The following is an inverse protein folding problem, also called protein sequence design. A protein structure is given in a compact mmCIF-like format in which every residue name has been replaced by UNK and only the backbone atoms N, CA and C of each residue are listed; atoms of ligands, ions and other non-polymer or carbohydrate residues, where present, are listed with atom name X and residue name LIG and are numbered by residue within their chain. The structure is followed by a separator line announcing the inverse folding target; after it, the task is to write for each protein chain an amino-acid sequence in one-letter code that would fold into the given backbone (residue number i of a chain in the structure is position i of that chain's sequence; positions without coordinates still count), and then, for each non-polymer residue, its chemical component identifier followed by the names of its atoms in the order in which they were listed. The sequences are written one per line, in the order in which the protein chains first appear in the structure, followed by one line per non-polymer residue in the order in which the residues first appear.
data_IF_927250830555
#
_entry.id   IF_927250830555
#
_cell.length_a   1.000
_cell.length_b   1.000
_cell.length_c   1.000
_cell.angle_alpha   90.00
_cell.angle_beta   90.00
_cell.angle_gamma   90.00
#
_symmetry.space_group_name_H-M   'P 1'
#
loop_
_entity.id
_entity.type
_entity.pdbx_description
1 polymer ?
#
# COMPACT_ATOMS: atom_id res chain seq x y z
N UNK A 1 5.82 -50.61 16.84
CA UNK A 1 6.39 -50.99 15.61
C UNK A 1 6.05 -50.07 14.11
N UNK A 2 7.07 -50.29 13.61
CA UNK A 2 7.25 -49.51 11.97
C UNK A 2 5.26 -49.39 11.31
N UNK A 3 5.24 -48.26 11.05
CA UNK A 3 5.52 -48.41 9.26
C UNK A 3 4.55 -46.66 9.08
N UNK A 4 5.22 -45.59 7.90
CA UNK A 4 6.48 -45.44 7.62
C UNK A 4 6.71 -44.23 6.97
N UNK A 5 7.47 -43.74 6.63
CA UNK A 5 7.95 -42.24 5.70
C UNK A 5 6.97 -41.81 4.53
N UNK A 6 6.32 -40.63 4.36
CA UNK A 6 5.95 -40.49 2.72
C UNK A 6 6.12 -39.25 2.46
N UNK A 7 7.06 -38.55 1.86
CA UNK A 7 7.24 -37.25 1.55
C UNK A 7 6.62 -37.31 -0.34
N UNK A 8 5.67 -36.70 -0.72
CA UNK A 8 5.29 -36.51 -1.65
C UNK A 8 4.98 -34.82 -2.42
N UNK A 9 6.00 -34.61 -2.98
CA UNK A 9 6.16 -33.84 -3.92
C UNK A 9 4.98 -33.26 -4.73
N UNK A 10 5.00 -31.95 -5.03
CA UNK A 10 3.99 -31.65 -6.03
C UNK A 10 4.46 -30.65 -7.32
N UNK A 11 5.07 -31.70 -8.34
CA UNK A 11 5.34 -31.15 -9.78
C UNK A 11 4.43 -30.27 -9.89
N UNK A 12 4.63 -29.36 -10.49
CA UNK A 12 4.87 -28.23 -12.19
C UNK A 12 3.12 -28.76 -13.20
N UNK A 13 2.31 -27.07 -13.01
CA UNK A 13 1.71 -27.20 -13.83
C UNK A 13 1.99 -26.27 -14.99
N UNK A 14 2.04 -26.45 -16.13
CA UNK A 14 2.39 -25.48 -16.85
C UNK A 14 1.32 -24.23 -17.19
N UNK A 15 1.68 -23.07 -17.62
CA UNK A 15 0.65 -21.89 -17.68
C UNK A 15 0.75 -21.89 -19.37
N UNK A 16 -0.31 -22.25 -19.99
CA UNK A 16 -0.24 -21.86 -21.21
C UNK A 16 -0.69 -20.49 -21.42
N UNK A 17 0.19 -20.13 -22.68
CA UNK A 17 -0.04 -18.83 -23.65
C UNK A 17 -1.48 -18.14 -23.71
N UNK A 18 -2.08 -16.90 -23.35
CA UNK A 18 -3.23 -16.22 -23.79
C UNK A 18 -2.97 -14.72 -24.02
N UNK A 19 -2.38 -14.66 -25.18
CA UNK A 19 -2.56 -13.67 -26.05
C UNK A 19 -4.35 -13.21 -26.68
N UNK A 20 -4.18 -11.78 -26.17
CA UNK A 20 -5.56 -11.39 -26.20
C UNK A 20 -6.50 -10.02 -25.79
N UNK A 21 -6.91 -9.25 -26.67
CA UNK A 21 -7.38 -8.16 -26.37
C UNK A 21 -6.39 -6.96 -25.97
N UNK A 22 -5.76 -6.49 -26.57
CA UNK A 22 -5.50 -4.60 -26.89
C UNK A 22 -6.73 -4.12 -28.34
N UNK A 23 -7.59 -3.49 -27.46
CA UNK A 23 -8.07 -2.27 -28.65
C UNK A 23 -9.32 -1.57 -27.75
N UNK A 24 -8.95 -0.32 -27.94
CA UNK A 24 -10.51 0.60 -27.41
C UNK A 24 -10.23 1.67 -26.42
N UNK A 25 -9.41 2.41 -26.53
CA UNK A 25 -9.24 3.81 -26.21
C UNK A 25 -8.41 4.59 -27.39
N UNK A 26 -8.54 5.02 -28.23
CA UNK A 26 -7.90 5.46 -29.25
C UNK A 26 -8.60 7.20 -30.10
N UNK A 27 -9.39 8.01 -29.57
CA UNK A 27 -9.76 9.08 -29.56
C UNK A 27 -10.05 9.70 -28.91
N UNK A 28 -9.66 11.31 -28.88
CA UNK A 28 -9.79 13.05 -28.09
C UNK A 28 -8.48 12.75 -27.64
N UNK A 29 -7.86 13.88 -28.58
CA UNK A 29 -6.32 14.57 -28.20
C UNK A 29 -6.30 15.13 -29.02
N UNK A 30 -6.44 16.64 -28.92
CA UNK A 30 -6.26 17.82 -29.41
C UNK A 30 -5.42 18.83 -28.60
N UNK A 31 -4.15 18.49 -27.94
CA UNK A 31 -3.92 19.69 -27.44
C UNK A 31 -1.78 19.03 -27.75
N UNK A 32 -1.44 20.10 -28.84
CA UNK A 32 0.23 20.16 -29.09
C UNK A 32 0.97 20.46 -27.87
N UNK A 33 1.20 19.88 -26.69
CA UNK A 33 1.73 20.86 -25.48
C UNK A 33 3.81 19.84 -26.06
N UNK A 34 4.14 20.76 -26.24
CA UNK A 34 5.69 20.82 -26.34
C UNK A 34 6.16 20.00 -25.31
N UNK A 35 7.11 18.73 -25.94
CA UNK A 35 7.54 17.82 -24.66
C UNK A 35 8.88 18.42 -24.33
N UNK A 36 8.70 18.84 -22.93
CA UNK A 36 9.65 19.27 -21.86
C UNK A 36 10.33 18.07 -21.65
N UNK A 37 11.84 18.19 -22.01
CA UNK A 37 12.94 16.88 -21.95
C UNK A 37 12.92 17.29 -20.36
N UNK A 38 12.55 15.84 -19.79
CA UNK A 38 13.48 15.81 -18.69
C UNK A 38 14.54 15.00 -18.43
N UNK A 39 15.68 15.76 -17.72
CA UNK A 39 16.45 15.57 -17.28
C UNK A 39 16.75 14.05 -17.25
N UNK A 40 18.04 13.39 -17.50
CA UNK A 40 18.26 11.99 -17.19
C UNK A 40 18.03 11.72 -15.25
N UNK A 41 17.59 10.75 -14.41
CA UNK A 41 18.00 10.67 -13.17
C UNK A 41 19.25 9.58 -13.73
N UNK A 42 19.91 9.85 -12.56
CA UNK A 42 21.19 9.40 -12.81
C UNK A 42 21.56 8.29 -11.21
N UNK A 43 22.14 6.65 -11.13
CA UNK A 43 22.33 6.03 -10.21
C UNK A 43 23.48 5.50 -10.21
N UNK A 44 24.65 5.86 -9.37
CA UNK A 44 25.81 5.36 -9.26
C UNK A 44 25.89 4.33 -8.21
N UNK A 45 26.07 3.74 -8.84
CA UNK A 45 26.12 1.86 -8.14
C UNK A 45 27.63 1.29 -8.66
N UNK A 46 28.25 1.00 -6.98
CA UNK A 46 29.33 0.48 -7.08
C UNK A 46 29.35 -1.04 -6.57
N UNK A 47 30.10 -1.66 -7.21
CA UNK A 47 30.44 -3.13 -7.04
C UNK A 47 31.43 -3.76 -6.40
N UNK A 48 31.27 -4.63 -5.54
CA UNK A 48 31.85 -5.75 -4.71
C UNK A 48 33.63 -5.49 -4.95
N UNK A 49 33.84 -5.96 -6.43
CA UNK A 49 35.38 -5.72 -7.34
C UNK A 49 35.94 -4.21 -7.56
N UNK A 50 34.73 -3.59 -7.23
CA UNK A 50 35.69 -1.97 -7.31
C UNK A 50 34.97 -1.10 -8.34
N UNK A 51 33.91 -2.14 -9.22
CA UNK A 51 33.75 -1.25 -10.59
C UNK A 51 32.80 0.02 -9.81
N UNK A 52 33.02 0.78 -10.87
CA UNK A 52 32.01 2.03 -11.26
C UNK A 52 31.08 1.72 -11.60
N UNK A 53 29.23 1.81 -11.47
CA UNK A 53 28.49 1.96 -12.59
C UNK A 53 27.60 2.71 -12.55
N UNK A 54 27.25 3.87 -13.59
CA UNK A 54 26.16 4.89 -14.10
C UNK A 54 25.10 4.43 -14.66
N UNK A 55 24.17 4.17 -13.92
CA UNK A 55 22.87 4.14 -14.87
C UNK A 55 22.13 5.12 -14.87
N UNK A 56 21.74 5.72 -15.83
CA UNK A 56 20.77 6.83 -16.16
C UNK A 56 19.29 6.59 -16.85
N UNK A 57 18.32 7.06 -16.08
CA UNK A 57 16.86 6.78 -16.75
C UNK A 57 16.60 7.90 -16.79
N UNK A 58 16.04 7.77 -18.49
CA UNK A 58 15.47 9.19 -18.71
C UNK A 58 13.39 8.82 -18.90
N UNK A 59 12.83 9.97 -18.82
CA UNK A 59 11.73 9.31 -19.15
C UNK A 59 11.24 10.31 -20.66
N UNK A 60 10.62 9.84 -21.63
CA UNK A 60 10.37 9.99 -22.95
C UNK A 60 8.49 9.87 -22.84
N UNK A 61 8.55 10.21 -24.11
CA UNK A 61 6.82 10.07 -24.16
C UNK A 61 6.03 8.87 -24.53
N UNK A 62 5.87 8.19 -23.49
CA UNK A 62 5.34 6.55 -23.93
C UNK A 62 6.60 5.27 -23.25
N UNK A 63 7.19 5.90 -23.38
CA UNK A 63 8.91 4.89 -23.01
C UNK A 63 9.54 5.58 -21.51
N UNK A 64 10.47 4.59 -21.54
CA UNK A 64 11.77 5.14 -20.67
C UNK A 64 13.09 4.68 -21.08
N UNK A 65 13.90 5.43 -21.43
CA UNK A 65 15.15 5.03 -21.57
C UNK A 65 15.72 4.94 -20.78
N UNK A 66 16.30 3.16 -20.25
CA UNK A 66 17.61 3.27 -19.15
C UNK A 66 18.60 2.72 -19.99
N UNK A 67 20.19 3.48 -19.58
CA UNK A 67 21.10 3.22 -19.77
C UNK A 67 22.41 2.98 -18.98
N UNK A 68 22.73 1.45 -18.82
CA UNK A 68 23.60 0.76 -18.23
C UNK A 68 25.48 1.16 -18.83
N UNK A 69 26.07 2.11 -18.29
CA UNK A 69 27.11 2.03 -18.21
C UNK A 69 28.71 1.96 -17.53
N UNK A 70 28.93 0.97 -17.97
CA UNK A 70 30.36 0.35 -16.78
C UNK A 70 31.66 1.21 -16.84
N UNK A 71 32.32 1.62 -16.26
CA UNK A 71 33.79 2.41 -16.29
C UNK A 71 35.00 0.90 -16.63
N UNK A 72 35.36 1.28 -17.13
CA UNK A 72 36.71 0.34 -17.23
C UNK A 72 37.58 0.16 -16.27
N UNK A 73 38.03 0.99 -15.33
CA UNK A 73 39.29 0.75 -14.48
C UNK A 73 39.27 -0.13 -13.96
N UNK A 74 37.83 -1.15 -13.33
CA UNK A 74 37.95 -2.41 -13.29
C UNK A 74 38.02 -3.46 -13.89
N UNK A 75 38.19 -3.34 -15.28
CA UNK A 75 37.73 -4.60 -16.23
C UNK A 75 38.37 -4.69 -17.62
N UNK A 76 39.41 -3.43 -16.95
CA UNK A 76 40.70 -3.10 -18.67
C UNK A 76 41.06 -4.05 -19.50
N UNK A 77 40.33 -4.57 -20.59
CA UNK A 77 40.85 -6.13 -21.59
C UNK A 77 39.63 -6.64 -21.42
N UNK A 78 38.81 -7.19 -20.12
CA UNK A 78 37.67 -7.89 -20.49
C UNK A 78 36.39 -7.89 -21.01
N UNK A 79 35.41 -8.74 -22.13
CA UNK A 79 34.42 -9.02 -22.74
C UNK A 79 33.59 -9.04 -21.21
N UNK A 80 32.90 -8.03 -21.06
CA UNK A 80 32.11 -7.84 -20.05
C UNK A 80 30.90 -8.20 -20.34
N UNK A 81 30.15 -9.62 -19.98
CA UNK A 81 28.42 -9.88 -20.19
C UNK A 81 27.72 -8.93 -18.57
N UNK A 82 26.44 -8.53 -19.50
CA UNK A 82 25.51 -7.85 -18.30
C UNK A 82 24.41 -8.83 -18.71
N UNK A 83 24.22 -9.87 -17.35
CA UNK A 83 22.87 -10.82 -17.26
C UNK A 83 21.71 -9.37 -17.02
N UNK A 84 20.53 -9.70 -17.36
CA UNK A 84 19.99 -8.41 -16.64
C UNK A 84 18.41 -9.34 -17.32
N UNK A 85 17.41 -8.50 -16.28
CA UNK A 85 15.95 -8.73 -15.77
C UNK A 85 15.34 -7.75 -15.23
N UNK A 86 13.97 -7.85 -15.08
CA UNK A 86 13.58 -7.10 -14.51
C UNK A 86 12.41 -7.99 -13.24
N UNK A 87 12.22 -6.95 -12.13
CA UNK A 87 11.51 -7.44 -11.55
C UNK A 87 10.24 -6.23 -10.69
N UNK A 88 9.28 -6.93 -9.95
CA UNK A 88 8.10 -5.87 -9.49
C UNK A 88 8.09 -6.37 -7.92
N UNK A 89 7.44 -7.55 -7.68
CA UNK A 89 7.25 -8.40 -6.69
C UNK A 89 7.92 -9.23 -5.85
N UNK A 90 9.01 -9.47 -6.53
CA UNK A 90 10.52 -10.06 -5.81
C UNK A 90 11.73 -10.36 -6.20
N UNK A 91 12.49 -9.72 -5.54
CA UNK A 91 13.91 -9.24 -6.12
C UNK A 91 14.90 -10.52 -6.85
N UNK A 92 14.48 -11.87 -5.72
CA UNK A 92 14.69 -13.12 -6.34
C UNK A 92 14.71 -13.83 -7.59
N UNK A 93 13.52 -12.91 -8.32
CA UNK A 93 12.78 -13.80 -9.17
C UNK A 93 12.84 -12.75 -10.98
N UNK A 94 13.45 -12.51 -11.75
CA UNK A 94 13.76 -12.03 -12.93
C UNK A 94 12.49 -12.93 -13.85
N UNK A 95 12.01 -11.76 -14.74
CA UNK A 95 10.93 -11.69 -15.63
C UNK A 95 11.56 -10.68 -16.54
N UNK A 96 11.38 -11.33 -18.14
CA UNK A 96 11.68 -10.41 -19.36
C UNK A 96 10.38 -9.79 -20.06
N UNK A 97 9.71 -8.47 -19.32
CA UNK A 97 8.29 -8.00 -20.20
C UNK A 97 8.59 -7.86 -21.42
N UNK A 98 7.36 -8.19 -21.81
CA UNK A 98 7.38 -8.36 -23.40
C UNK A 98 6.78 -6.45 -23.91
N UNK A 99 7.78 -6.39 -25.26
CA UNK A 99 7.46 -4.89 -25.42
C UNK A 99 9.32 -4.27 -24.98
N UNK A 100 9.69 -4.73 -24.52
CA UNK A 100 11.11 -4.24 -23.79
C UNK A 100 12.11 -4.30 -24.87
N UNK A 101 13.00 -3.51 -25.51
CA UNK A 101 14.19 -3.56 -26.47
C UNK A 101 15.28 -3.16 -25.81
N UNK A 102 16.17 -4.03 -25.90
CA UNK A 102 17.86 -3.76 -25.23
C UNK A 102 19.10 -3.29 -26.65
N UNK A 103 19.96 -2.64 -26.39
CA UNK A 103 20.59 -2.57 -27.96
C UNK A 103 21.79 -3.35 -27.47
N UNK A 104 21.78 -4.56 -28.55
CA UNK A 104 22.88 -5.24 -28.60
C UNK A 104 21.98 -6.74 -29.02
N UNK A 105 22.92 -7.58 -28.96
CA UNK A 105 22.35 -8.83 -29.15
C UNK A 105 22.28 -9.30 -27.93
N UNK A 106 21.06 -10.54 -27.37
CA UNK A 106 21.06 -10.86 -26.21
C UNK A 106 20.55 -12.47 -26.44
N UNK A 107 20.90 -13.14 -25.68
CA UNK A 107 20.37 -14.62 -25.61
C UNK A 107 20.33 -14.67 -24.20
N UNK A 108 18.77 -15.67 -24.07
CA UNK A 108 18.63 -16.27 -22.70
C UNK A 108 19.11 -16.93 -21.79
N UNK A 109 19.49 -16.52 -20.27
CA UNK A 109 20.20 -16.92 -19.48
C UNK A 109 19.18 -18.83 -19.21
N UNK A 110 19.65 -19.53 -18.94
CA UNK A 110 19.33 -20.70 -18.53
C UNK A 110 19.36 -20.53 -16.95
N UNK A 111 20.01 -19.75 -15.94
CA UNK A 111 20.43 -20.09 -14.82
C UNK A 111 19.73 -18.90 -14.23
N UNK A 112 19.83 -17.45 -14.94
CA UNK A 112 18.81 -16.48 -14.14
C UNK A 112 17.36 -16.41 -14.28
N UNK A 113 17.15 -17.05 -15.73
CA UNK A 113 16.45 -16.83 -16.42
C UNK A 113 16.30 -15.56 -17.06
N UNK A 114 16.83 -14.65 -17.06
CA UNK A 114 16.85 -13.43 -17.40
C UNK A 114 17.64 -13.34 -19.32
N UNK A 115 18.38 -12.32 -19.54
CA UNK A 115 18.95 -12.27 -20.27
C UNK A 115 20.08 -11.95 -20.14
N UNK A 116 21.35 -12.16 -21.33
CA UNK A 116 22.64 -11.99 -21.61
C UNK A 116 22.91 -11.30 -22.59
N UNK A 117 23.57 -9.79 -22.30
CA UNK A 117 24.16 -9.16 -23.42
C UNK A 117 25.73 -8.96 -23.40
N UNK A 118 26.34 -9.59 -24.68
CA UNK A 118 28.06 -9.49 -24.46
C UNK A 118 28.04 -7.78 -24.97
N UNK A 119 28.91 -7.19 -23.84
CA UNK A 119 29.33 -5.34 -24.79
C UNK A 119 30.40 -5.60 -24.82
N UNK A 120 30.79 -4.84 -25.65
CA UNK A 120 32.06 -4.36 -26.25
C UNK A 120 32.05 -2.57 -25.99
N UNK A 121 33.54 -2.34 -25.56
CA UNK A 121 33.16 -0.84 -24.80
C UNK A 121 33.56 -0.01 -25.93
N UNK A 122 32.86 0.82 -25.41
CA UNK A 122 32.54 1.92 -26.82
C UNK A 122 32.72 3.31 -26.18
N UNK A 123 34.26 4.15 -26.71
CA UNK A 123 34.36 5.59 -26.55
C UNK A 123 34.96 4.94 -24.59
N UNK A 124 35.71 4.24 -24.23
CA UNK A 124 36.16 3.78 -23.06
C UNK A 124 35.39 3.63 -21.99
N UNK A 125 34.13 3.27 -22.84
CA UNK A 125 32.73 2.46 -21.51
C UNK A 125 31.71 1.44 -22.57
N UNK A 126 31.84 0.23 -21.18
CA UNK A 126 30.92 -0.30 -22.04
C UNK A 126 29.67 0.06 -21.18
N UNK A 127 28.50 0.06 -22.36
CA UNK A 127 27.13 0.83 -22.90
C UNK A 127 26.28 -0.10 -23.37
N UNK A 128 24.71 -0.54 -22.59
CA UNK A 128 23.68 -0.93 -22.67
C UNK A 128 22.84 -0.54 -22.19
N UNK A 129 21.63 -0.07 -23.32
CA UNK A 129 20.43 0.79 -23.23
C UNK A 129 19.19 -0.17 -23.67
N UNK A 130 18.28 0.44 -23.11
CA UNK A 130 16.80 -0.42 -23.02
C UNK A 130 15.84 0.88 -23.16
N UNK A 131 14.94 -0.08 -23.99
CA UNK A 131 13.70 1.18 -24.22
C UNK A 131 12.83 -0.14 -23.60
N UNK A 132 12.05 0.98 -22.22
CA UNK A 132 10.47 0.43 -21.99
C UNK A 132 9.57 1.16 -21.73
N UNK A 133 8.73 0.19 -22.46
CA UNK A 133 7.58 0.93 -22.40
C UNK A 133 6.58 1.36 -21.10
N UNK A 134 5.92 2.81 -20.59
CA UNK A 134 6.00 3.23 -20.05
C UNK A 134 4.79 2.65 -19.06
N UNK A 135 3.96 2.31 -19.32
CA UNK A 135 2.77 1.16 -18.98
C UNK A 135 3.77 -0.14 -18.01
N UNK A 136 4.81 -0.47 -18.53
CA UNK A 136 5.12 -1.19 -17.29
C UNK A 136 5.59 -1.16 -16.12
N UNK A 137 6.19 0.47 -15.85
CA UNK A 137 6.37 0.95 -14.35
C UNK A 137 5.36 0.70 -13.51
N UNK A 138 5.62 1.07 -12.32
CA UNK A 138 6.75 0.92 -11.38
C UNK A 138 7.47 -0.53 -11.80
N UNK A 139 8.85 -1.06 -11.93
CA UNK A 139 9.38 -1.83 -12.08
C UNK A 139 10.90 -1.59 -11.77
N UNK A 140 11.63 -2.38 -11.90
CA UNK A 140 13.15 -2.50 -11.28
C UNK A 140 13.63 -3.33 -12.32
N UNK A 141 14.86 -2.77 -13.13
CA UNK A 141 15.59 -3.10 -13.45
C UNK A 141 16.96 -3.67 -12.81
N UNK A 142 17.11 -5.15 -13.28
CA UNK A 142 17.79 -5.81 -12.32
C UNK A 142 19.16 -6.50 -13.33
N UNK A 143 19.95 -6.44 -12.74
CA UNK A 143 21.52 -7.02 -13.32
C UNK A 143 23.07 -7.62 -12.37
N UNK A 144 23.80 -8.18 -13.20
CA UNK A 144 25.04 -8.79 -12.53
C UNK A 144 26.05 -8.74 -13.86
N UNK A 145 27.23 -7.88 -13.39
CA UNK A 145 28.35 -8.16 -14.69
C UNK A 145 28.88 -9.57 -14.53
N UNK A 146 29.05 -10.14 -15.62
CA UNK A 146 29.86 -11.34 -15.66
C UNK A 146 31.30 -11.08 -16.44
N UNK A 147 32.32 -11.54 -15.47
CA UNK A 147 33.62 -12.00 -16.23
C UNK A 147 33.46 -13.26 -16.90
N UNK A 148 35.01 -13.49 -17.52
CA UNK A 148 34.98 -15.20 -17.92
C UNK A 148 35.29 -15.70 -16.36
N UNK A 149 35.52 -15.64 -15.59
CA UNK A 149 36.26 -15.93 -14.34
C UNK A 149 35.05 -15.78 -12.89
N UNK A 150 34.73 -14.57 -13.02
CA UNK A 150 33.57 -14.19 -12.13
C UNK A 150 32.07 -13.53 -12.13
N UNK A 151 31.52 -13.21 -11.00
CA UNK A 151 30.32 -12.11 -10.90
C UNK A 151 29.95 -11.31 -10.01
N UNK A 152 30.40 -10.04 -10.74
CA UNK A 152 30.29 -9.17 -9.74
C UNK A 152 28.90 -8.73 -9.19
N UNK A 153 28.37 -8.34 -7.94
CA UNK A 153 27.92 -7.91 -7.56
C UNK A 153 27.92 -6.33 -6.71
N UNK A 154 26.43 -5.71 -6.59
CA UNK A 154 26.43 -4.37 -5.19
C UNK A 154 27.70 -4.38 -4.00
N UNK A 155 28.04 -3.84 -3.62
CA UNK A 155 28.74 -3.86 -1.86
C UNK A 155 27.82 -4.60 -1.53
N UNK A 156 26.43 -4.44 -1.24
CA UNK A 156 25.58 -5.25 -0.25
C UNK A 156 25.38 -6.54 -0.37
N UNK A 157 26.12 -7.19 -1.76
CA UNK A 157 26.09 -8.53 -1.68
C UNK A 157 24.96 -8.82 -2.50
N UNK A 158 23.94 -7.84 -3.07
CA UNK A 158 22.79 -8.01 -4.02
C UNK A 158 22.65 -7.84 -5.22
N UNK A 159 21.96 -8.14 -6.70
CA UNK A 159 22.31 -7.75 -7.51
C UNK A 159 21.57 -6.65 -7.50
N UNK A 160 22.56 -5.63 -8.89
CA UNK A 160 21.96 -4.18 -8.93
C UNK A 160 21.03 -4.08 -9.37
N UNK A 161 20.31 -3.40 -8.62
CA UNK A 161 19.05 -2.79 -9.37
C UNK A 161 18.66 -1.15 -9.71
N UNK A 162 18.13 -0.74 -10.80
CA UNK A 162 17.60 0.41 -10.93
C UNK A 162 16.68 0.64 -11.15
N UNK A 163 15.37 1.41 -10.50
CA UNK A 163 13.75 1.58 -10.37
C UNK A 163 13.84 2.54 -11.74
N UNK A 164 12.27 2.53 -12.01
CA UNK A 164 11.63 2.48 -13.51
C UNK A 164 10.64 3.52 -13.23
N UNK A 165 10.47 4.46 -13.03
CA UNK A 165 8.71 4.71 -12.66
C UNK A 165 8.65 5.38 -11.21
N UNK A 166 9.82 4.89 -10.36
CA UNK A 166 9.61 5.15 -8.87
C UNK A 166 10.72 5.71 -8.45
N UNK A 167 10.84 6.29 -7.49
CA UNK A 167 12.26 6.41 -6.54
C UNK A 167 12.31 5.83 -4.83
N UNK A 168 13.21 6.12 -4.21
CA UNK A 168 13.25 6.18 -3.12
C UNK A 168 12.37 7.25 -2.25
N UNK A 169 11.88 8.03 -2.61
CA UNK A 169 11.12 9.57 -2.16
C UNK A 169 11.53 10.21 -0.79
N UNK A 170 10.75 10.72 -0.25
CA UNK A 170 10.86 11.50 1.09
C UNK A 170 10.27 10.84 2.44
N UNK A 171 11.04 10.68 3.76
CA UNK A 171 10.58 10.15 5.13
C UNK A 171 9.88 11.47 5.45
N UNK A 172 9.36 12.63 5.07
CA UNK A 172 9.16 13.91 5.80
C UNK A 172 7.40 13.55 6.71
N UNK A 173 7.03 12.72 6.08
CA UNK A 173 5.59 12.22 6.79
C UNK A 173 5.12 10.52 6.72
N UNK A 174 4.74 10.12 7.61
CA UNK A 174 4.25 8.40 7.74
C UNK A 174 3.10 8.50 6.59
N UNK A 175 2.31 7.12 6.37
CA UNK A 175 1.68 7.14 5.75
C UNK A 175 1.96 7.52 3.81
N UNK A 176 0.88 7.50 3.44
CA UNK A 176 0.96 8.32 1.79
C UNK A 176 0.90 9.80 1.78
N UNK A 177 1.39 10.58 1.00
CA UNK A 177 1.54 11.90 0.90
C UNK A 177 1.83 12.21 -0.93
N UNK A 178 1.19 13.47 -0.71
CA UNK A 178 1.44 13.57 -2.46
C UNK A 178 2.43 14.35 -3.06
N UNK A 179 3.18 14.35 -3.74
CA UNK A 179 4.40 15.12 -4.58
C UNK A 179 3.76 15.55 -5.56
N UNK A 180 3.87 16.87 -5.97
CA UNK A 180 3.25 17.85 -7.18
C UNK A 180 1.66 18.41 -6.98
N UNK A 181 1.25 18.54 -8.13
CA UNK A 181 -0.32 18.32 -8.47
C UNK A 181 -0.82 17.39 -8.90
N UNK A 182 -2.13 17.14 -8.19
CA UNK A 182 -2.36 15.54 -8.88
C UNK A 182 -2.89 15.17 -10.14
N UNK A 183 -3.07 16.74 -11.03
CA UNK A 183 -3.62 16.73 -12.28
C UNK A 183 -2.58 16.89 -13.27
N UNK A 184 -1.14 16.87 -12.99
CA UNK A 184 -0.15 17.27 -14.29
C UNK A 184 0.63 16.11 -13.97
N UNK A 185 1.58 16.03 -12.63
CA UNK A 185 2.61 15.47 -12.10
C UNK A 185 2.49 14.64 -10.72
N UNK A 186 1.75 13.64 -11.05
CA UNK A 186 1.65 12.94 -9.63
C UNK A 186 2.50 12.52 -9.47
N UNK A 187 2.84 12.16 -8.25
CA UNK A 187 4.13 11.52 -7.49
C UNK A 187 3.54 11.03 -6.29
N UNK A 188 3.71 9.71 -5.51
CA UNK A 188 3.08 9.62 -4.12
C UNK A 188 4.35 9.15 -3.07
N UNK A 189 4.40 9.55 -2.16
CA UNK A 189 5.55 9.28 -1.45
C UNK A 189 4.88 8.31 0.01
N UNK A 190 4.96 6.94 -0.29
CA UNK A 190 4.63 6.27 1.15
C UNK A 190 5.67 5.86 1.53
N UNK A 191 5.35 6.18 3.23
CA UNK A 191 6.36 5.86 4.40
C UNK A 191 5.83 5.19 5.23
N UNK A 192 6.03 3.93 6.08
CA UNK A 192 5.65 2.99 6.52
C UNK A 192 6.49 2.70 7.64
N UNK A 193 6.69 2.94 8.80
CA UNK A 193 7.34 2.25 10.01
C UNK A 193 7.40 0.84 10.39
N UNK A 194 8.49 -0.04 10.38
CA UNK A 194 8.54 -1.35 10.54
C UNK A 194 10.43 -1.70 10.97
N UNK A 195 10.78 -1.71 12.38
CA UNK A 195 11.95 -2.51 12.50
C UNK A 195 12.19 -3.64 12.32
N UNK A 196 11.14 -4.68 12.35
CA UNK A 196 11.64 -5.76 12.75
C UNK A 196 11.35 -6.61 10.98
N UNK A 197 11.03 -5.70 10.19
CA UNK A 197 10.93 -6.95 9.05
C UNK A 197 12.20 -6.61 8.25
N UNK A 198 12.62 -7.14 7.59
CA UNK A 198 13.67 -7.81 6.64
C UNK A 198 13.41 -7.38 5.20
N UNK A 199 11.94 -7.55 5.07
CA UNK A 199 11.94 -6.99 3.55
C UNK A 199 10.08 -6.54 3.79
N UNK A 200 9.67 -5.97 2.60
CA UNK A 200 8.67 -5.22 2.80
C UNK A 200 8.21 -4.76 1.44
N UNK A 201 6.98 -5.18 0.96
CA UNK A 201 6.41 -4.70 -0.49
C UNK A 201 5.39 -3.27 -0.41
N UNK A 202 5.05 -2.98 -0.93
CA UNK A 202 3.81 -2.09 -1.09
C UNK A 202 3.15 -2.12 -2.54
N UNK A 203 1.95 -2.68 -1.96
CA UNK A 203 0.57 -3.45 -2.60
C UNK A 203 -0.38 -1.77 -3.19
N UNK A 204 -0.23 -1.99 -4.36
CA UNK A 204 -1.71 -1.14 -5.10
C UNK A 204 -2.62 -1.91 -5.60
N UNK A 205 -4.13 -1.87 -5.24
CA UNK A 205 -5.00 -2.29 -6.01
C UNK A 205 -5.98 -1.26 -6.08
N UNK A 206 -6.92 -1.28 -6.71
CA UNK A 206 -8.44 -0.64 -7.14
C UNK A 206 -9.35 -1.07 -6.20
N UNK A 207 -10.09 -0.41 -5.24
CA UNK A 207 -11.07 -0.31 -4.61
C UNK A 207 -12.17 -0.32 -6.25
N UNK A 208 -13.45 -1.43 -5.84
CA UNK A 208 -14.58 -1.18 -7.22
C UNK A 208 -15.25 -0.37 -6.64
N UNK A 209 -15.27 0.25 -7.91
CA UNK A 209 -17.09 1.53 -8.27
C UNK A 209 -18.21 0.62 -8.31
N UNK A 210 -18.98 1.27 -7.52
CA UNK A 210 -20.22 0.54 -7.68
C UNK A 210 -21.42 2.13 -8.72
N UNK A 211 -22.22 1.34 -9.49
CA UNK A 211 -22.83 1.86 -10.34
C UNK A 211 -22.24 1.31 -12.15
N UNK A 212 -20.86 1.07 -11.95
CA UNK A 212 -20.52 0.24 -12.96
C UNK A 212 -21.13 -1.12 -13.34
N UNK A 213 -22.25 -1.12 -14.15
CA UNK A 213 -22.93 -2.40 -14.28
C UNK A 213 -21.85 -3.45 -14.68
N UNK A 214 -22.34 -5.13 -14.02
CA UNK A 214 -21.16 -5.67 -13.59
C UNK A 214 -19.96 -5.84 -12.91
N UNK A 215 -19.66 -5.01 -11.92
CA UNK A 215 -18.17 -5.12 -11.16
C UNK A 215 -18.81 -5.44 -9.90
N UNK A 216 -19.80 -6.26 -9.10
CA UNK A 216 -19.91 -6.28 -8.35
C UNK A 216 -19.35 -8.12 -7.88
N UNK A 217 -18.37 -7.99 -6.99
CA UNK A 217 -18.25 -9.27 -6.99
C UNK A 217 -16.60 -9.97 -7.82
N UNK A 218 -16.39 -9.00 -8.44
CA UNK A 218 -14.93 -9.14 -9.19
C UNK A 218 -13.72 -8.80 -8.45
N UNK A 219 -12.86 -9.89 -8.25
CA UNK A 219 -11.80 -9.80 -7.60
C UNK A 219 -10.68 -8.45 -7.99
N UNK A 220 -10.25 -6.97 -7.08
CA UNK A 220 -9.25 -6.47 -7.88
C UNK A 220 -7.94 -7.23 -7.66
N UNK A 221 -7.17 -6.72 -9.32
CA UNK A 221 -5.66 -6.88 -9.56
C UNK A 221 -5.46 -6.14 -8.64
N UNK A 222 -4.23 -6.29 -7.88
CA UNK A 222 -3.55 -6.07 -6.98
C UNK A 222 -1.66 -6.51 -7.74
N UNK A 223 -1.16 -4.43 -7.57
CA UNK A 223 0.19 -4.77 -8.13
C UNK A 223 1.15 -4.62 -7.34
N UNK A 224 2.16 -5.81 -6.81
CA UNK A 224 3.48 -6.04 -5.70
C UNK A 224 4.26 -5.03 -6.07
N UNK A 225 5.16 -4.47 -5.36
CA UNK A 225 6.43 -3.54 -5.53
C UNK A 225 7.49 -4.03 -4.36
N UNK A 226 8.29 -4.63 -4.58
CA UNK A 226 9.12 -4.97 -3.91
C UNK A 226 10.34 -4.11 -3.59
N UNK A 227 10.38 -3.59 -2.18
CA UNK A 227 11.35 -2.38 -1.82
C UNK A 227 12.54 -2.93 -1.46
N UNK A 228 13.64 -2.44 -1.84
CA UNK A 228 15.18 -2.64 -2.07
C UNK A 228 15.31 -1.92 -0.50
N UNK A 229 16.08 -2.88 0.54
CA UNK A 229 16.49 -2.87 1.96
C UNK A 229 17.99 -1.65 2.01
N UNK A 230 18.24 -1.58 1.21
CA UNK A 230 19.65 -0.91 0.65
C UNK A 230 19.48 0.69 0.63
N UNK A 231 18.25 0.98 -0.31
CA UNK A 231 17.48 2.48 -1.32
C UNK A 231 16.13 2.72 -0.39
N UNK A 232 15.43 2.01 -0.03
CA UNK A 232 13.76 2.55 0.25
C UNK A 232 13.70 1.71 1.72
N UNK A 233 14.34 2.24 2.78
CA UNK A 233 14.87 2.29 4.03
C UNK A 233 15.89 3.27 4.73
N UNK A 234 15.41 3.84 5.28
CA UNK A 234 15.54 4.97 6.48
C UNK A 234 15.73 4.40 8.02
N UNK A 235 16.63 3.68 8.77
CA UNK A 235 16.57 3.39 9.82
C UNK A 235 15.12 2.37 10.01
N UNK A 236 14.20 2.60 10.91
CA UNK A 236 12.99 2.00 10.95
C UNK A 236 11.63 2.07 9.85
N UNK A 237 12.62 3.36 9.24
CA UNK A 237 11.54 3.23 7.80
C UNK A 237 11.44 3.03 6.60
N UNK A 238 10.64 2.06 5.98
CA UNK A 238 10.45 2.00 4.82
C UNK A 238 9.58 2.42 4.12
N UNK A 239 10.17 3.22 2.85
CA UNK A 239 9.94 4.45 2.21
C UNK A 239 10.08 4.32 0.81
N UNK A 240 8.91 4.38 -0.67
CA UNK A 240 8.83 4.97 -1.76
C UNK A 240 7.89 5.40 -2.61
N UNK A 241 8.80 6.29 -3.30
CA UNK A 241 7.84 7.01 -4.21
C UNK A 241 7.41 6.05 -5.19
N UNK A 242 6.23 6.30 -6.35
CA UNK A 242 6.04 5.91 -7.09
C UNK A 242 5.23 7.26 -8.07
N UNK A 243 5.84 7.16 -8.77
CA UNK A 243 5.16 8.14 -10.25
C UNK A 243 3.98 7.78 -11.28
N UNK A 244 3.08 8.91 -11.57
CA UNK A 244 2.24 8.39 -12.80
C UNK A 244 1.03 7.82 -12.44
N UNK A 245 0.98 7.87 -11.27
CA UNK A 245 -0.61 7.00 -10.73
C UNK A 245 -1.70 7.89 -11.36
N UNK A 246 -2.57 7.07 -11.67
CA UNK A 246 -3.84 7.83 -12.13
C UNK A 246 -5.11 7.80 -11.14
N UNK A 247 -6.04 8.34 -11.11
CA UNK A 247 -7.48 8.11 -11.00
C UNK A 247 -7.35 7.70 -8.86
N UNK A 248 -6.58 8.54 -8.41
CA UNK A 248 -5.87 8.54 -7.16
C UNK A 248 -7.51 7.98 -6.24
N UNK A 249 -8.38 8.68 -5.95
CA UNK A 249 -10.11 8.71 -5.81
C UNK A 249 -10.52 6.93 -5.54
N UNK A 250 -9.83 5.98 -6.24
CA UNK A 250 -10.41 5.04 -6.19
C UNK A 250 -8.56 3.83 -6.07
N UNK A 251 -7.59 4.71 -5.95
CA UNK A 251 -6.32 4.06 -5.37
C UNK A 251 -6.55 3.41 -3.76
N UNK A 252 -6.09 2.23 -3.87
CA UNK A 252 -5.72 1.77 -1.88
C UNK A 252 -4.82 1.18 -2.15
N UNK A 253 -3.97 1.28 -0.97
CA UNK A 253 -2.46 1.02 -0.95
C UNK A 253 -2.34 -0.03 0.22
N UNK A 254 -1.49 -0.79 0.59
CA UNK A 254 -1.32 -1.38 1.48
C UNK A 254 0.66 -2.00 1.88
N UNK A 255 0.56 -2.59 3.10
CA UNK A 255 1.57 -3.37 3.05
C UNK A 255 1.79 -4.92 3.20
N UNK A 256 3.18 -4.80 3.10
CA UNK A 256 2.88 -6.72 3.12
C UNK A 256 4.36 -7.02 3.72
N UNK A 257 4.73 -7.34 4.55
CA UNK A 257 6.53 -7.49 5.72
C UNK A 257 6.43 -8.92 5.89
N UNK A 258 8.04 -9.23 4.94
CA UNK A 258 8.91 -10.56 5.80
C UNK A 258 9.77 -10.29 6.72
N UNK A 259 9.75 -11.46 7.71
CA UNK A 259 10.89 -11.26 8.72
C UNK A 259 10.41 -13.48 9.55
N UNK A 260 11.83 -12.99 10.14
CA UNK A 260 11.72 -14.60 10.96
C UNK A 260 10.74 -14.41 11.95
N UNK A 261 10.08 -15.85 12.32
CA UNK A 261 8.79 -15.86 13.15
C UNK A 261 9.07 -15.82 14.24
N UNK A 262 9.64 -14.82 15.24
CA UNK A 262 10.26 -15.06 16.61
C UNK A 262 9.22 -14.94 17.48
N UNK A 263 8.65 -15.82 18.05
CA UNK A 263 7.20 -16.30 19.24
C UNK A 263 7.65 -15.22 20.12
N UNK A 264 8.79 -15.81 21.03
CA UNK A 264 9.50 -15.48 22.03
C UNK A 264 9.70 -13.92 21.86
N UNK A 265 10.17 -13.74 20.84
CA UNK A 265 10.40 -12.43 20.29
C UNK A 265 9.52 -11.51 19.95
N UNK A 266 8.11 -11.64 20.22
CA UNK A 266 6.97 -11.03 19.39
C UNK A 266 7.16 -10.75 17.99
N UNK A 267 7.60 -11.11 17.35
CA UNK A 267 8.12 -11.26 15.74
C UNK A 267 6.86 -12.29 14.93
N UNK A 268 5.97 -10.73 15.21
CA UNK A 268 4.28 -12.25 14.81
C UNK A 268 4.75 -11.34 12.60
N UNK A 269 5.30 -11.80 11.79
CA UNK A 269 5.52 -11.71 10.67
C UNK A 269 4.84 -12.53 9.76
N UNK A 270 3.92 -12.43 9.18
CA UNK A 270 3.12 -13.43 8.60
C UNK A 270 3.04 -12.97 6.75
N UNK A 271 4.06 -13.21 6.03
CA UNK A 271 4.07 -12.77 4.59
C UNK A 271 2.62 -13.06 3.37
N UNK A 272 1.97 -14.03 3.87
CA UNK A 272 0.96 -13.96 3.46
C UNK A 272 -0.36 -12.98 3.23
N UNK A 273 0.12 -11.85 4.67
CA UNK A 273 -1.00 -11.07 4.89
C UNK A 273 -0.84 -9.97 4.81
N UNK A 274 -2.11 -9.37 4.33
CA UNK A 274 -1.72 -7.72 3.45
C UNK A 274 -2.56 -6.94 4.64
N UNK A 275 -1.52 -5.59 5.28
CA UNK A 275 -1.63 -5.04 5.83
C UNK A 275 -1.87 -3.88 5.83
N UNK A 276 -2.82 -3.31 6.40
CA UNK A 276 -3.29 -1.47 5.98
C UNK A 276 -1.99 -0.72 6.52
N UNK A 277 -1.82 0.07 6.21
CA UNK A 277 -1.11 1.75 6.87
C UNK A 277 -1.86 2.09 7.79
N UNK A 278 -0.71 2.06 8.85
CA UNK A 278 -1.63 2.39 10.43
C UNK A 278 -2.04 4.29 10.22
N UNK A 279 -1.56 4.99 9.51
CA UNK A 279 -1.28 6.32 9.01
C UNK A 279 -2.40 6.75 8.19
N UNK A 280 -3.01 5.66 7.88
CA UNK A 280 -4.15 6.09 6.32
C UNK A 280 -5.22 7.01 6.98
N UNK A 281 -5.42 8.03 6.16
CA UNK A 281 -6.49 8.90 7.02
C UNK A 281 -7.83 8.16 6.51
N UNK A 282 -7.49 7.41 5.44
CA UNK A 282 -9.35 7.20 4.75
C UNK A 282 -8.67 5.21 4.55
N UNK A 283 -9.40 4.31 4.68
CA UNK A 283 -9.58 3.17 4.55
C UNK A 283 -10.43 2.74 3.41
N UNK A 284 -10.25 1.54 3.08
CA UNK A 284 -11.23 0.57 2.21
C UNK A 284 -10.90 -1.02 2.22
N UNK A 285 -11.99 -1.51 2.40
CA UNK A 285 -12.18 -2.87 2.20
C UNK A 285 -12.42 -3.27 0.80
N UNK A 286 -10.92 -4.26 0.22
CA UNK A 286 -10.83 -4.63 -0.93
C UNK A 286 -10.56 -6.20 -0.97
N UNK A 287 -11.73 -6.37 -1.72
CA UNK A 287 -11.82 -7.93 -2.75
C UNK A 287 -10.50 -8.36 -3.38
N UNK A 288 -9.35 -8.42 -2.80
CA UNK A 288 -8.25 -9.28 -3.67
C UNK A 288 -8.12 -10.39 -4.75
N UNK A 289 -7.62 -10.72 -5.41
CA UNK A 289 -7.18 -11.96 -6.36
C UNK A 289 -7.30 -13.17 -5.01
N UNK A 290 -7.10 -14.50 -5.67
CA UNK A 290 -6.94 -15.15 -4.81
C UNK A 290 -5.40 -15.61 -4.30
N UNK A 291 -5.17 -15.92 -3.36
CA UNK A 291 -3.89 -15.82 -2.80
C UNK A 291 -3.18 -14.76 -2.40
N UNK A 292 -3.66 -13.62 -2.68
CA UNK A 292 -2.86 -12.58 -1.97
C UNK A 292 -2.94 -12.04 -0.74
N UNK A 293 -4.33 -12.12 -0.41
CA UNK A 293 -4.49 -12.15 1.38
C UNK A 293 -4.14 -13.33 1.87
N UNK A 294 -3.87 -14.19 2.63
CA UNK A 294 -4.21 -15.01 3.55
C UNK A 294 -3.29 -14.95 5.05
N UNK A 295 -4.72 -14.86 5.72
CA UNK A 295 -4.17 -14.39 7.02
C UNK A 295 -4.36 -15.82 8.15
N UNK A 296 -3.84 -16.09 9.22
CA UNK A 296 -4.18 -16.53 10.16
C UNK A 296 -5.47 -16.70 10.88
N UNK A 297 -5.90 -17.99 11.22
CA UNK A 297 -6.97 -18.50 11.41
C UNK A 297 -7.20 -18.06 13.38
N UNK A 298 -8.49 -17.27 13.48
CA UNK A 298 -8.53 -17.18 15.08
C UNK A 298 -8.60 -18.10 15.31
N UNK A 299 -7.84 -18.64 16.84
CA UNK A 299 -8.54 -20.12 17.50
C UNK A 299 -9.99 -20.48 17.61
N UNK A 300 -10.21 -21.42 17.68
CA UNK A 300 -11.65 -21.87 17.36
C UNK A 300 -12.04 -22.08 16.00
N UNK A 301 -11.68 -21.79 15.20
CA UNK A 301 -12.46 -21.69 13.78
C UNK A 301 -12.54 -22.70 12.80
N UNK A 302 -13.32 -23.78 12.94
CA UNK A 302 -13.22 -24.43 11.83
C UNK A 302 -11.76 -25.98 11.12
N UNK A 303 -10.64 -25.31 12.55
CA UNK A 303 -9.34 -26.21 12.41
C UNK A 303 -8.78 -26.08 11.25
N UNK A 304 -8.72 -24.60 10.37
CA UNK A 304 -8.25 -24.55 9.50
C UNK A 304 -6.78 -23.45 9.84
N UNK A 305 -5.77 -23.84 10.13
CA UNK A 305 -5.09 -22.87 10.66
C UNK A 305 -4.81 -21.00 10.05
N UNK A 306 -5.38 -21.26 8.54
CA UNK A 306 -5.25 -19.82 7.87
C UNK A 306 -6.60 -19.71 7.08
N UNK A 307 -7.04 -18.69 7.59
CA UNK A 307 -8.37 -17.42 6.38
C UNK A 307 -7.64 -17.33 4.77
N UNK A 308 -8.00 -18.62 4.11
CA UNK A 308 -7.55 -17.81 2.50
C UNK A 308 -8.28 -16.75 2.22
N UNK A 309 -7.71 -15.52 1.26
CA UNK A 309 -8.33 -14.34 0.82
C UNK A 309 -9.73 -13.76 1.09
N UNK A 310 -9.25 -13.50 2.52
CA UNK A 310 -10.72 -12.31 2.92
C UNK A 310 -10.54 -11.51 2.64
N UNK A 311 -11.30 -10.33 2.40
CA UNK A 311 -11.51 -9.23 1.89
C UNK A 311 -9.93 -8.04 2.38
N UNK A 312 -8.93 -7.36 2.24
CA UNK A 312 -7.97 -6.84 2.43
C UNK A 312 -8.47 -5.61 3.05
N UNK A 313 -8.17 -5.09 4.07
CA UNK A 313 -8.66 -3.80 4.96
C UNK A 313 -6.89 -2.88 4.14
N UNK A 314 -7.31 -2.09 3.48
CA UNK A 314 -6.43 -0.85 2.55
C UNK A 314 -6.26 0.25 3.16
N UNK A 315 -5.49 1.41 2.67
CA UNK A 315 -5.65 2.85 3.16
C UNK A 315 -5.50 3.10 1.88
N UNK A 316 -6.23 4.39 1.83
CA UNK A 316 -7.34 4.61 0.39
C UNK A 316 -6.46 6.21 0.14
N UNK A 317 -6.27 6.25 -1.50
CA UNK A 317 -5.46 7.69 -1.89
C UNK A 317 -6.59 8.96 -2.07
N UNK A 318 -8.11 8.76 -1.71
CA UNK A 318 -8.99 9.57 -2.02
C UNK A 318 -8.68 10.79 -1.38
N UNK A 319 -8.25 10.56 -0.26
CA UNK A 319 -8.35 11.54 1.03
C UNK A 319 -6.64 12.88 0.97
N UNK A 320 -5.82 12.16 -0.35
CA UNK A 320 -5.30 12.89 -0.83
C UNK A 320 -5.68 13.99 -1.77
N UNK A 321 -6.71 13.70 -2.62
CA UNK A 321 -7.24 14.68 -3.66
C UNK A 321 -8.44 15.62 -2.66
N UNK A 322 -8.27 15.60 -1.59
CA UNK A 322 -9.70 16.10 -0.74
C UNK A 322 -9.20 17.38 0.01
N UNK A 323 -10.23 18.32 -0.90
CA UNK A 323 -9.91 19.52 -0.67
C UNK A 323 -11.21 20.57 0.14
N UNK A 324 -11.73 19.74 1.31
CA UNK A 324 -12.78 19.88 2.09
C UNK A 324 -13.01 21.59 2.64
N UNK A 325 -14.05 22.64 2.34
CA UNK A 325 -14.06 23.70 2.31
C UNK A 325 -14.71 23.34 4.24
N UNK A 326 -14.49 24.11 5.05
CA UNK A 326 -14.96 24.36 6.08
C UNK A 326 -15.60 25.76 6.64
N UNK A 327 -15.48 26.72 5.06
CA UNK A 327 -15.97 28.05 5.15
C UNK A 327 -15.50 28.88 6.39
N UNK A 328 -16.40 29.60 6.94
CA UNK A 328 -16.31 30.49 8.09
C UNK A 328 -16.08 29.65 9.37
N UNK A 329 -16.45 28.06 9.19
CA UNK A 329 -16.24 26.82 10.85
C UNK A 329 -15.36 27.36 11.61
N UNK A 330 -15.32 27.42 13.01
CA UNK A 330 -14.39 27.42 13.39
C UNK A 330 -14.77 26.96 14.81
N UNK A 331 -13.46 25.88 15.55
CA UNK A 331 -13.88 25.24 16.58
C UNK A 331 -14.36 26.26 17.87
N UNK A 332 -15.55 25.74 18.46
CA UNK A 332 -16.14 26.58 19.53
C UNK A 332 -15.81 27.17 20.79
N UNK A 333 -14.78 26.45 21.30
CA UNK A 333 -13.39 26.50 22.11
C UNK A 333 -14.30 26.85 23.66
N UNK A 334 -15.37 26.59 23.64
CA UNK A 334 -16.24 26.29 25.16
C UNK A 334 -15.56 26.10 26.36
N UNK A 335 -15.20 27.03 26.99
CA UNK A 335 -14.48 26.71 28.79
C UNK A 335 -14.93 25.68 29.03
N UNK A 336 -13.97 24.75 29.96
CA UNK A 336 -14.57 23.55 30.41
C UNK A 336 -15.55 23.18 31.30
N UNK A 337 -15.41 24.29 32.37
CA UNK A 337 -16.40 24.61 33.68
C UNK A 337 -17.66 25.18 33.06
N UNK A 338 -18.08 25.68 31.39
CA UNK A 338 -19.33 25.54 30.81
C UNK A 338 -19.96 24.64 30.36
N UNK A 339 -18.72 23.48 30.60
CA UNK A 339 -19.20 22.56 28.83
C UNK A 339 -20.77 21.33 29.76
N UNK A 340 -21.36 21.28 28.71
CA UNK A 340 -23.06 20.20 28.90
C UNK A 340 -22.43 19.40 27.76
N UNK A 341 -21.95 18.22 28.14
CA UNK A 341 -21.51 17.15 27.17
C UNK A 341 -22.35 16.30 26.90
N UNK A 342 -23.08 15.97 25.70
CA UNK A 342 -23.64 14.45 25.33
C UNK A 342 -23.40 13.62 24.82
N UNK A 343 -22.93 12.84 25.47
CA UNK A 343 -22.53 11.30 24.34
C UNK A 343 -23.68 10.91 23.47
N UNK A 344 -23.22 10.62 22.35
CA UNK A 344 -23.60 10.30 21.20
C UNK A 344 -22.94 9.00 20.35
N UNK A 345 -23.72 7.59 20.56
CA UNK A 345 -23.62 6.59 19.74
C UNK A 345 -24.09 6.84 18.36
N UNK A 346 -23.36 6.88 17.13
CA UNK A 346 -23.06 7.17 16.13
C UNK A 346 -24.56 6.07 15.34
N UNK A 347 -24.50 4.94 16.07
CA UNK A 347 -25.20 3.92 14.74
C UNK A 347 -26.59 3.56 15.89
N UNK A 348 -26.54 4.20 16.87
CA UNK A 348 -28.48 4.03 17.86
C UNK A 348 -28.75 5.18 17.70
N UNK A 349 -28.47 6.47 17.52
CA UNK A 349 -28.55 7.93 18.00
C UNK A 349 -29.55 7.95 16.62
N UNK A 350 -29.83 7.94 15.73
CA UNK A 350 -30.45 7.77 14.64
C UNK A 350 -31.22 6.39 13.93
N UNK A 351 -31.23 5.57 15.01
CA UNK A 351 -31.98 4.19 14.45
C UNK A 351 -33.17 3.86 15.45
N UNK A 352 -33.21 4.32 16.81
CA UNK A 352 -34.48 4.46 17.95
C UNK A 352 -36.07 5.11 16.90
N UNK A 353 -37.28 4.68 17.80
CA UNK A 353 -38.70 4.41 17.12
C UNK A 353 -38.47 6.58 16.70
N UNK A 354 -38.07 7.32 17.86
CA UNK A 354 -38.36 8.59 18.19
C UNK A 354 -37.86 9.03 16.77
N UNK A 355 -36.44 8.60 16.32
CA UNK A 355 -35.64 8.85 15.54
C UNK A 355 -36.14 8.73 13.84
N UNK A 356 -36.90 7.76 13.75
CA UNK A 356 -37.81 7.12 11.86
C UNK A 356 -37.94 8.05 11.25
N UNK A 357 -38.90 8.94 11.61
CA UNK A 357 -39.92 10.25 11.36
C UNK A 357 -39.30 11.13 10.68
N UNK A 358 -37.66 11.52 11.38
CA UNK A 358 -37.39 12.68 11.39
C UNK A 358 -35.62 12.59 10.48
N UNK A 359 -35.23 11.20 10.55
CA UNK A 359 -33.97 10.42 9.49
C UNK A 359 -34.58 9.60 8.45
N UNK A 360 -34.15 10.57 7.08
CA UNK A 360 -34.46 9.45 6.21
C UNK A 360 -33.45 8.14 6.32
N UNK A 361 -33.87 7.00 5.83
CA UNK A 361 -33.59 5.51 6.23
C UNK A 361 -32.13 5.70 5.63
N UNK A 362 -31.35 6.26 4.72
CA UNK A 362 -30.06 5.88 3.83
C UNK A 362 -29.08 6.72 5.37
N UNK A 363 -29.83 7.30 6.26
CA UNK A 363 -29.03 8.43 7.17
C UNK A 363 -28.78 7.63 8.44
N UNK A 364 -29.59 6.35 8.88
CA UNK A 364 -30.24 5.98 10.23
C UNK A 364 -29.17 5.03 10.43
N UNK A 365 -27.97 5.41 11.71
CA UNK A 365 -27.39 5.22 12.30
C UNK A 365 -25.73 5.95 11.36
N UNK A 366 -26.14 6.62 10.71
CA UNK A 366 -24.78 7.39 9.90
C UNK A 366 -24.49 8.54 10.32
N UNK A 367 -23.52 9.14 9.93
CA UNK A 367 -23.01 10.01 10.03
C UNK A 367 -23.62 11.75 9.89
N UNK A 368 -24.60 11.26 8.61
CA UNK A 368 -25.35 12.14 8.31
C UNK A 368 -26.77 12.67 9.00
N UNK A 369 -27.14 11.34 9.70
CA UNK A 369 -27.79 11.26 10.24
C UNK A 369 -28.18 12.31 11.77
N UNK A 370 -26.67 12.66 12.02
CA UNK A 370 -26.23 13.35 13.27
C UNK A 370 -26.67 15.09 12.78
N UNK A 371 -27.08 15.15 11.44
CA UNK A 371 -27.01 16.52 10.41
C UNK A 371 -28.28 16.45 10.84
N UNK A 372 -28.84 15.70 10.45
CA UNK A 372 -30.43 15.49 10.37
C UNK A 372 -31.34 16.00 11.86
N UNK A 373 -31.03 15.58 12.81
CA UNK A 373 -31.29 15.74 14.41
C UNK A 373 -30.55 16.83 15.17
N UNK A 374 -29.56 17.64 14.20
CA UNK A 374 -28.77 18.54 14.76
C UNK A 374 -29.28 19.70 15.36
N UNK A 375 -30.88 19.87 14.80
CA UNK A 375 -31.84 20.59 15.46
C UNK A 375 -31.97 20.03 17.20
N UNK A 376 -32.24 19.15 17.42
CA UNK A 376 -32.77 18.37 18.61
C UNK A 376 -31.68 18.26 19.53
N UNK A 377 -30.31 18.05 19.05
CA UNK A 377 -28.93 18.08 19.92
C UNK A 377 -29.10 19.08 20.24
N UNK A 378 -29.13 20.60 19.64
CA UNK A 378 -29.31 21.88 20.16
C UNK A 378 -29.97 22.49 21.01
N UNK A 379 -31.75 22.02 20.98
CA UNK A 379 -32.46 22.00 21.91
C UNK A 379 -31.99 21.50 23.33
N UNK A 380 -31.21 20.22 23.55
CA UNK A 380 -30.69 19.43 24.71
C UNK A 380 -30.12 20.79 25.60
N UNK A 381 -29.59 21.98 25.36
CA UNK A 381 -28.51 23.19 25.26
C UNK A 381 -27.50 22.44 25.74
N UNK A 382 -26.96 20.84 25.08
CA UNK A 382 -25.42 20.70 24.82
C UNK A 382 -24.26 21.38 24.18
N UNK A 383 -23.39 22.20 25.10
CA UNK A 383 -22.42 22.96 24.28
C UNK A 383 -21.04 22.11 23.07
N UNK A 384 -21.10 20.93 23.88
CA UNK A 384 -20.19 19.49 22.86
C UNK A 384 -21.27 18.46 22.60
N UNK A 385 -20.76 17.94 22.07
CA UNK A 385 -20.64 16.19 21.99
C UNK A 385 -19.75 15.14 21.70
N UNK A 386 -20.22 14.44 22.87
CA UNK A 386 -18.75 12.89 22.93
C UNK A 386 -19.63 12.10 21.74
N UNK A 387 -19.16 11.67 20.44
CA UNK A 387 -19.07 10.37 19.59
C UNK A 387 -18.23 9.61 20.37
N UNK A 388 -18.98 8.06 20.37
CA UNK A 388 -18.48 6.58 20.71
C UNK A 388 -17.28 6.60 19.61
N UNK A 389 -16.85 5.40 19.40
CA UNK A 389 -15.65 5.05 18.47
C UNK A 389 -16.14 5.56 17.07
N UNK A 390 -15.22 6.21 16.50
CA UNK A 390 -15.65 6.56 15.02
C UNK A 390 -14.87 6.07 13.99
N UNK A 391 -13.92 5.67 14.66
CA UNK A 391 -12.51 5.24 14.39
C UNK A 391 -13.02 3.68 12.92
N UNK A 392 -12.02 3.87 11.74
CA UNK A 392 -12.17 2.23 11.01
C UNK A 392 -12.25 1.00 11.96
N UNK A 393 -12.51 0.37 12.36
CA UNK A 393 -12.87 -0.60 13.39
C UNK A 393 -12.71 -2.52 12.21
N UNK A 394 -12.19 -3.19 13.27
CA UNK A 394 -12.35 -4.86 12.53
C UNK A 394 -13.50 -5.69 12.22
N UNK A 395 -13.77 -5.94 11.16
CA UNK A 395 -14.82 -6.42 10.72
C UNK A 395 -15.36 -7.55 12.13
N UNK A 396 -16.14 -7.09 12.25
CA UNK A 396 -17.00 -8.31 13.88
C UNK A 396 -18.23 -7.86 14.72
N UNK A 397 -19.08 -8.39 15.14
CA UNK A 397 -20.15 -7.77 16.12
C UNK A 397 -19.84 -7.65 16.85
N UNK A 398 -20.89 -6.93 17.67
CA UNK A 398 -20.53 -6.19 19.26
C UNK A 398 -19.33 -5.68 19.68
N UNK A 399 -18.91 -5.34 20.91
CA UNK A 399 -17.54 -4.25 21.41
C UNK A 399 -16.34 -4.65 20.81
N UNK A 400 -16.26 -5.75 20.50
CA UNK A 400 -14.96 -6.35 19.26
C UNK A 400 -14.99 -5.85 18.11
N UNK A 401 -16.14 -5.63 17.23
CA UNK A 401 -16.46 -5.19 15.99
C UNK A 401 -16.42 -3.56 16.00
N UNK A 402 -15.98 -3.13 17.48
CA UNK A 402 -16.14 -1.67 17.19
C UNK A 402 -14.61 -1.19 18.06
N UNK A 403 -13.79 -2.30 18.20
CA UNK A 403 -11.98 -2.60 18.29
C UNK A 403 -11.67 -1.31 17.33
N UNK A 404 -11.19 0.38 16.99
CA UNK A 404 -10.40 0.67 16.19
C UNK A 404 -8.85 0.24 16.16
N UNK A 405 -9.29 0.06 14.66
CA UNK A 405 -7.21 -0.55 14.09
C UNK A 405 -6.78 0.34 12.86
N UNK A 406 -7.87 1.53 12.71
CA UNK A 406 -6.79 2.65 12.67
C UNK A 406 -7.21 4.07 12.88
N UNK A 407 -6.18 4.53 13.54
CA UNK A 407 -6.85 5.83 14.34
C UNK A 407 -6.99 7.16 13.29
N UNK A 408 -6.43 7.31 12.67
CA UNK A 408 -6.56 8.13 11.17
C UNK A 408 -7.50 8.24 10.67
N UNK A 409 -8.63 7.28 10.21
CA UNK A 409 -9.53 6.81 9.61
C UNK A 409 -11.29 6.57 10.08
N UNK A 410 -11.65 7.35 10.14
CA UNK A 410 -13.00 7.28 10.17
C UNK A 410 -13.83 5.89 9.77
N UNK A 411 -14.62 5.33 10.52
CA UNK A 411 -15.33 3.95 10.05
C UNK A 411 -16.05 4.18 8.91
N UNK A 412 -16.48 3.11 7.52
CA UNK A 412 -16.97 3.18 6.54
C UNK A 412 -18.32 2.55 6.65
N UNK A 413 -18.90 2.15 7.51
CA UNK A 413 -19.77 1.70 8.29
C UNK A 413 -20.53 2.85 8.73
N UNK A 414 -20.16 3.85 9.31
CA UNK A 414 -20.88 5.28 9.35
C UNK A 414 -21.00 5.87 8.39
N UNK A 415 -20.55 5.49 7.02
CA UNK A 415 -20.74 6.82 5.97
C UNK A 415 -22.01 6.10 5.04
N UNK A 416 -22.96 7.51 4.25
CA UNK A 416 -24.05 7.12 3.66
C UNK A 416 -23.07 6.87 2.23
N UNK A 417 -22.26 7.63 1.46
CA UNK A 417 -21.27 7.52 0.73
C UNK A 417 -20.82 5.87 0.57
N UNK A 418 -20.74 5.35 -0.43
CA UNK A 418 -19.83 3.70 -0.72
C UNK A 418 -18.30 4.40 -1.57
N UNK A 419 -18.51 5.56 -1.90
CA UNK A 419 -16.96 5.48 -2.81
C UNK A 419 -15.61 5.80 -1.63
N UNK A 420 -14.66 5.20 -1.56
CA UNK A 420 -13.49 5.58 -0.97
C UNK A 420 -13.29 6.60 -0.36
N UNK A 421 -13.45 7.21 0.97
CA UNK A 421 -13.13 8.12 1.56
C UNK A 421 -14.24 8.67 1.91
N UNK A 422 -15.39 8.35 1.66
CA UNK A 422 -16.78 9.10 1.81
C UNK A 422 -16.87 9.06 3.55
N UNK A 423 -16.45 8.36 4.50
CA UNK A 423 -16.66 8.53 6.12
C UNK A 423 -15.66 9.84 6.26
N UNK A 424 -14.85 9.69 5.86
CA UNK A 424 -13.76 11.57 6.19
C UNK A 424 -14.18 12.83 6.35
N UNK A 425 -15.24 12.61 4.61
CA UNK A 425 -15.82 13.78 3.65
C UNK A 425 -17.06 14.09 5.09
N UNK A 426 -17.93 13.07 5.35
CA UNK A 426 -19.15 13.16 5.82
C UNK A 426 -18.56 13.63 7.48
N UNK A 427 -17.72 13.12 8.00
CA UNK A 427 -17.16 13.19 9.54
C UNK A 427 -16.95 14.90 9.56
N UNK A 428 -16.17 15.52 8.80
CA UNK A 428 -15.94 16.72 8.22
C UNK A 428 -17.24 17.62 8.05
N UNK A 429 -17.83 16.84 7.48
CA UNK A 429 -19.95 17.61 7.35
C UNK A 429 -20.24 18.14 8.43
N UNK A 430 -20.17 16.85 9.42
CA UNK A 430 -20.89 16.58 10.59
C UNK A 430 -20.16 17.68 12.01
N UNK A 431 -18.97 17.75 11.58
CA UNK A 431 -17.58 18.92 12.59
C UNK A 431 -18.08 19.89 12.29
N UNK A 432 -17.94 20.40 10.84
CA UNK A 432 -19.01 22.17 10.25
C UNK A 432 -19.50 22.14 10.87
N UNK A 433 -20.75 21.22 10.57
CA UNK A 433 -22.43 21.78 10.85
C UNK A 433 -22.75 22.41 12.48
N UNK A 434 -21.99 21.01 12.90
CA UNK A 434 -21.86 21.35 14.89
C UNK A 434 -21.17 22.71 15.04
N UNK A 435 -20.06 22.72 14.86
CA UNK A 435 -19.53 23.89 14.69
C UNK A 435 -20.12 25.48 14.24
N UNK A 436 -20.88 25.32 12.95
CA UNK A 436 -21.94 26.24 12.68
C UNK A 436 -23.31 26.14 13.78
N UNK A 437 -23.64 25.47 14.50
CA UNK A 437 -24.62 25.37 15.52
C UNK A 437 -24.01 25.85 16.75
N UNK A 438 -22.44 25.76 17.57
CA UNK A 438 -21.98 26.47 18.23
C UNK A 438 -21.77 25.39 19.11
N UNK A 439 -21.77 24.30 18.98
CA UNK A 439 -21.33 22.91 19.20
C UNK A 439 -20.18 21.83 19.20
N UNK A 440 -19.51 22.26 20.31
CA UNK A 440 -18.25 21.04 20.08
C UNK A 440 -18.40 19.87 19.85
N UNK A 441 -17.24 18.96 19.22
CA UNK A 441 -17.28 17.73 18.80
C UNK A 441 -15.88 16.74 19.33
N UNK A 442 -16.09 16.08 20.27
CA UNK A 442 -15.04 15.40 20.79
C UNK A 442 -15.67 13.74 20.38
N UNK A 443 -14.00 12.98 19.87
CA UNK A 443 -13.86 11.99 19.48
C UNK A 443 -13.36 10.98 20.51
N UNK A 444 -14.30 10.07 21.30
CA UNK A 444 -14.09 9.24 21.70
C UNK A 444 -13.02 7.79 21.00
N UNK A 445 -11.53 8.51 21.32
CA UNK A 445 -10.70 6.89 21.43
C UNK A 445 -10.39 6.07 22.27
N UNK A 446 -11.08 4.94 22.38
CA UNK A 446 -10.82 3.58 23.27
C UNK A 446 -9.79 3.21 22.62
N UNK A 447 -8.26 3.67 23.22
CA UNK A 447 -7.61 2.22 22.77
C UNK A 447 -7.93 1.41 23.34
N UNK A 448 -7.93 0.11 22.60
CA UNK A 448 -7.78 -1.09 23.29
C UNK A 448 -6.58 -1.63 23.61
N UNK A 449 -5.87 -0.87 24.60
CA UNK A 449 -4.97 -1.80 24.89
C UNK A 449 -5.19 -3.05 25.46
N UNK A 450 -4.23 -3.64 24.89
CA UNK A 450 -4.29 -5.30 25.01
C UNK A 450 -3.47 -5.86 25.99
N UNK A 451 -3.75 -5.42 27.29
CA UNK A 451 -3.17 -6.21 28.61
C UNK A 451 -3.57 -7.76 27.91
N UNK A 452 -2.86 -7.91 27.62
CA UNK A 452 -2.33 -9.81 27.80
C UNK A 452 -2.63 -9.54 29.11
N UNK A 453 -3.38 -10.03 29.79
CA UNK A 453 -3.39 -9.72 31.21
C UNK A 453 -3.45 -11.60 31.30
N UNK A 454 -1.54 -11.57 32.17
CA UNK A 454 -0.88 -12.92 32.89
C UNK A 454 -1.59 -13.05 33.74
N UNK A 455 -3.00 -13.25 33.64
CA UNK A 455 -3.96 -13.55 34.38
C UNK A 455 -4.51 -15.10 34.43
N UNK A 456 -3.99 -16.28 34.08
CA UNK A 456 -4.11 -17.83 33.67
C UNK A 456 -2.83 -18.57 34.41
N UNK A 457 -1.90 -18.22 35.50
CA UNK A 457 -0.96 -19.28 35.64
C UNK A 457 -0.28 -19.05 37.25
N UNK A 458 -1.64 -18.91 37.93
CA UNK A 458 -1.46 -18.40 39.69
C UNK A 458 -2.63 -19.13 40.42
N UNK A 459 -3.69 -19.61 39.55
CA UNK A 459 -4.63 -20.03 40.93
C UNK A 459 -4.39 -22.10 39.96
N UNK A 460 -3.68 -22.43 41.28
CA UNK A 460 -3.34 -23.86 40.69
C UNK A 460 -2.92 -24.56 41.76
N UNK A 461 -3.20 -23.93 43.12
CA UNK A 461 -2.51 -24.38 43.83
C UNK A 461 -4.18 -24.62 44.91
N UNK A 462 -4.00 -26.04 45.04
CA UNK A 462 -4.68 -27.34 45.89
C UNK A 462 -5.95 -26.09 47.18
N UNK A 463 -7.53 -26.35 46.51
CA UNK A 463 -8.92 -26.46 47.22
C UNK A 463 -8.67 -27.75 47.79
N UNK A 464 -8.26 -28.57 48.75
CA UNK A 464 -8.54 -29.46 49.55
C UNK A 464 -9.37 -29.25 50.45
N UNK A 465 -10.68 -29.10 50.91
CA UNK A 465 -11.31 -29.94 51.86
C UNK A 465 -11.08 -29.00 53.12
N UNK A 466 -11.61 -27.57 53.98
CA UNK A 466 -13.08 -27.55 55.09
C UNK A 466 -13.67 -26.44 55.01
#
# INVERSE_FOLDING_TARGET
MHWILSATACRGRSYRSWSGQLKAVSQLSTATKQAVQTLPEQHLLYGNAGSKIAASIQKQQGSYRAVISVHPEAHSNDNITIVWGFYRSSTGKWYIPEGVKSSGACQKDSRSGGMKSEVKATNGAYQLSFDIPAQLAPLSLAFELQTADSVELSRAGQRFAVPIGMSAGRTTRLGASLRGSPTEKCAVDFVVRSRGATAMSLLLARAPREGAAGSQGRPSGCLEIALDPTVNRTGDLWHICVEGLKDLGTLCYAWRADAEVAWEGGGRFYPGQVMFDPYAPAVASVQLQEGYNVVPAREGQNGAAYKNNPPAVMGCLASLLENFDFGSSQRPDTPLEQSMLLEIDVASFTRNEDAQDEVPLAHQGKFMGLLDRLKMIKQTGATGCILTPVHASAPGSGQLGRAPIAFFAPDNSFAVGQEPGAAALELKQVVRGFHEAGIEVILQARSLLIVIELSAHLEGTNNTAE
#
